data_IF_500289488443
#
_entry.id   IF_500289488443
#
_cell.length_a   1.000
_cell.length_b   1.000
_cell.length_c   1.000
_cell.angle_alpha   90.00
_cell.angle_beta   90.00
_cell.angle_gamma   90.00
#
_symmetry.space_group_name_H-M   'P 1'
#
loop_
_entity.id
_entity.type
_entity.pdbx_description
1 polymer ?
#
# COMPACT_ATOMS: atom_id res chain seq x y z
N UNK A 1 -14.19 -15.17 -23.50
CA UNK A 1 -14.48 -13.85 -22.97
C UNK A 1 -14.06 -13.28 -21.24
N UNK A 2 -12.95 -12.74 -21.63
CA UNK A 2 -12.07 -12.55 -20.31
C UNK A 2 -12.61 -11.45 -19.79
N UNK A 3 -13.22 -10.98 -19.00
CA UNK A 3 -12.95 -9.89 -17.67
C UNK A 3 -12.18 -9.74 -16.72
N UNK A 4 -10.83 -9.74 -16.48
CA UNK A 4 -9.87 -10.09 -15.53
C UNK A 4 -9.24 -8.59 -15.13
N UNK A 5 -10.50 -7.94 -14.94
CA UNK A 5 -9.81 -6.24 -14.97
C UNK A 5 -10.43 -5.41 -13.81
N UNK A 6 -10.91 -6.54 -12.67
CA UNK A 6 -11.32 -6.41 -11.38
C UNK A 6 -10.41 -6.72 -10.22
N UNK A 7 -9.42 -6.21 -9.52
CA UNK A 7 -8.71 -6.60 -8.86
C UNK A 7 -7.50 -6.66 -8.54
N UNK A 8 -6.70 -5.12 -7.92
CA UNK A 8 -5.43 -4.58 -7.67
C UNK A 8 -5.75 -3.30 -6.38
N UNK A 9 -7.01 -3.45 -5.51
CA UNK A 9 -7.33 -2.93 -4.72
C UNK A 9 -6.82 -4.12 -3.02
N UNK A 10 -5.52 -3.55 -2.84
CA UNK A 10 -4.66 -4.29 -1.42
C UNK A 10 -3.79 -5.31 -2.06
N UNK A 11 -3.05 -5.07 -3.15
CA UNK A 11 -1.31 -5.69 -3.51
C UNK A 11 -0.83 -5.45 -1.97
N UNK A 12 -0.03 -6.57 -1.73
CA UNK A 12 1.33 -6.89 -1.03
C UNK A 12 1.89 -6.00 -1.46
N UNK A 13 3.31 -5.81 0.01
CA UNK A 13 4.58 -5.17 -0.37
C UNK A 13 5.40 -6.44 -1.28
N UNK A 14 5.66 -5.60 -2.56
CA UNK A 14 6.15 -6.42 -3.79
C UNK A 14 7.76 -7.15 -3.59
N UNK A 15 8.22 -6.46 -2.06
CA UNK A 15 9.51 -6.87 -1.36
C UNK A 15 9.51 -8.23 -0.31
N UNK A 16 8.53 -7.43 0.50
CA UNK A 16 8.13 -8.33 1.83
C UNK A 16 6.41 -9.05 2.46
N UNK A 17 5.80 -9.14 1.18
CA UNK A 17 4.78 -9.66 1.24
C UNK A 17 3.63 -9.04 2.11
N UNK A 18 4.26 -8.07 2.90
CA UNK A 18 3.55 -7.40 4.28
C UNK A 18 2.13 -6.78 3.29
N UNK A 19 0.86 -6.63 3.95
CA UNK A 19 -0.23 -5.76 3.40
C UNK A 19 0.31 -4.36 3.47
N UNK A 20 0.31 -3.85 2.32
CA UNK A 20 0.42 -2.70 1.90
C UNK A 20 -0.47 -1.53 2.96
N UNK A 21 -0.09 -0.53 3.77
CA UNK A 21 -1.39 0.33 4.42
C UNK A 21 -1.66 1.73 3.69
N UNK A 22 -3.25 2.16 3.57
CA UNK A 22 -2.96 3.33 3.43
C UNK A 22 -3.10 4.65 4.05
N UNK A 23 -2.67 5.51 3.60
CA UNK A 23 -2.47 6.85 4.03
C UNK A 23 -2.77 8.02 3.59
N UNK A 24 -3.43 8.65 4.36
CA UNK A 24 -4.13 9.97 3.13
C UNK A 24 -3.00 11.23 3.34
N UNK A 25 -1.94 11.60 2.93
CA UNK A 25 -1.29 12.92 2.77
C UNK A 25 -1.81 13.85 2.04
N UNK A 26 -2.16 14.69 2.65
CA UNK A 26 -2.47 16.23 2.33
C UNK A 26 -4.10 16.12 1.21
N UNK A 27 -4.73 15.02 1.22
CA UNK A 27 -5.73 14.67 1.09
C UNK A 27 -5.50 13.93 -0.36
N UNK A 28 -4.42 13.31 -0.67
CA UNK A 28 -4.12 12.44 -1.96
C UNK A 28 -3.95 11.09 -0.59
N UNK A 29 -4.76 9.74 -1.48
CA UNK A 29 -4.65 8.32 -0.75
C UNK A 29 -3.18 7.84 -1.25
N UNK A 30 -2.23 7.15 -0.44
CA UNK A 30 -1.30 6.85 -0.53
C UNK A 30 -1.02 5.17 -0.12
N UNK A 31 -0.58 4.13 -0.55
CA UNK A 31 0.11 3.06 -0.11
C UNK A 31 1.38 2.97 0.69
N UNK A 32 1.67 2.72 1.32
CA UNK A 32 3.34 2.57 2.37
C UNK A 32 3.40 0.96 2.93
N UNK A 33 4.47 0.41 2.60
CA UNK A 33 4.89 -0.59 3.40
C UNK A 33 5.38 -0.29 5.30
N UNK A 34 4.55 -0.97 5.99
CA UNK A 34 4.93 -0.40 7.32
C UNK A 34 6.27 -1.10 7.57
N UNK A 35 6.62 -2.45 7.03
CA UNK A 35 7.76 -3.11 7.28
C UNK A 35 9.16 -2.42 5.78
N UNK A 36 9.00 -2.23 5.00
CA UNK A 36 9.37 -1.50 4.23
C UNK A 36 10.06 -0.54 4.24
N UNK A 37 8.72 0.45 4.99
CA UNK A 37 8.95 1.95 4.73
C UNK A 37 8.50 2.86 5.82
N UNK A 38 9.63 2.10 6.88
CA UNK A 38 8.57 2.15 8.29
C UNK A 38 8.53 4.29 8.57
N UNK A 39 7.44 4.56 8.27
CA UNK A 39 7.14 6.42 9.27
C UNK A 39 8.49 6.31 10.22
N UNK A 40 9.16 7.42 10.07
CA UNK A 40 10.10 7.64 10.84
C UNK A 40 9.64 8.27 11.80
N UNK A 41 9.25 7.80 12.68
CA UNK A 41 8.50 8.27 14.16
C UNK A 41 8.81 9.90 14.11
N UNK A 42 7.79 10.67 14.59
CA UNK A 42 7.96 11.69 14.52
C UNK A 42 7.94 11.79 16.04
N UNK A 43 9.82 11.95 16.46
CA UNK A 43 9.78 12.10 17.56
C UNK A 43 8.97 13.68 18.35
#
# INVERSE_FOLDING_TARGET
PALMAYGREGEECRRCKTSLERVVLSGRSAFYCPRCQPVARAQ
#
